data_IF_432864431057
#
_entry.id   IF_432864431057
#
_cell.length_a   1.000
_cell.length_b   1.000
_cell.length_c   1.000
_cell.angle_alpha   90.00
_cell.angle_beta   90.00
_cell.angle_gamma   90.00
#
_symmetry.space_group_name_H-M   'P 1'
#
loop_
_entity.id
_entity.type
_entity.pdbx_description
1 polymer ?
#
# COMPACT_ATOMS: atom_id res chain seq x y z
N UNK A 1 -39.94 -41.00 31.48
CA UNK A 1 -39.79 -40.90 30.47
C UNK A 1 -38.83 -39.90 29.94
N UNK A 2 -39.45 -38.88 30.61
CA UNK A 2 -39.06 -37.18 29.77
C UNK A 2 -37.39 -36.87 30.49
N UNK A 3 -37.01 -37.59 31.14
CA UNK A 3 -35.38 -37.32 31.64
C UNK A 3 -34.41 -37.68 30.62
N UNK A 4 -34.62 -38.65 29.40
CA UNK A 4 -34.23 -39.56 28.82
C UNK A 4 -33.60 -38.70 27.66
N UNK A 5 -34.67 -37.77 27.05
CA UNK A 5 -34.60 -36.87 26.12
C UNK A 5 -34.06 -35.62 26.79
N UNK A 6 -33.55 -34.71 27.65
CA UNK A 6 -32.79 -33.29 28.02
C UNK A 6 -31.78 -34.09 27.79
N UNK A 7 -30.83 -35.16 28.42
CA UNK A 7 -29.36 -35.80 27.79
C UNK A 7 -28.82 -35.18 27.01
N UNK A 8 -30.14 -36.03 25.83
CA UNK A 8 -29.86 -35.78 24.20
C UNK A 8 -30.17 -34.72 23.43
N UNK A 9 -30.91 -33.77 24.14
CA UNK A 9 -30.88 -32.60 23.59
C UNK A 9 -29.77 -31.79 24.22
N UNK A 10 -29.24 -31.63 25.46
CA UNK A 10 -28.26 -31.09 25.88
C UNK A 10 -26.96 -31.59 25.00
N UNK A 11 -26.49 -32.79 24.33
CA UNK A 11 -25.48 -33.61 23.83
C UNK A 11 -25.60 -32.64 22.59
N UNK A 12 -26.82 -32.63 21.77
CA UNK A 12 -26.73 -31.86 20.84
C UNK A 12 -26.51 -30.51 20.59
N UNK A 13 -27.12 -29.73 21.58
CA UNK A 13 -26.54 -28.59 22.02
C UNK A 13 -25.20 -28.62 21.77
N UNK A 14 -24.66 -28.85 22.74
CA UNK A 14 -23.18 -28.71 23.09
C UNK A 14 -22.36 -29.38 21.39
N UNK A 15 -22.83 -30.30 20.39
CA UNK A 15 -22.01 -30.61 19.48
C UNK A 15 -21.95 -29.30 18.58
N UNK A 16 -23.16 -28.69 18.80
CA UNK A 16 -23.47 -27.57 18.05
C UNK A 16 -22.50 -26.49 18.34
N UNK A 17 -21.94 -25.82 19.43
CA UNK A 17 -21.56 -25.35 20.21
C UNK A 17 -19.74 -25.73 19.98
N UNK A 18 -19.52 -26.84 19.80
CA UNK A 18 -18.01 -27.42 19.23
C UNK A 18 -17.63 -27.41 18.11
N UNK A 19 -18.79 -27.16 17.03
CA UNK A 19 -18.57 -26.41 15.52
C UNK A 19 -17.47 -25.06 15.37
N UNK A 20 -17.26 -24.64 16.68
CA UNK A 20 -16.20 -23.43 16.62
C UNK A 20 -14.87 -24.03 16.46
N UNK A 21 -14.18 -23.71 15.02
CA UNK A 21 -13.14 -23.69 14.54
C UNK A 21 -13.18 -24.09 13.02
N UNK A 22 -14.02 -23.66 12.14
CA UNK A 22 -13.65 -23.95 10.64
C UNK A 22 -12.95 -22.90 10.15
N UNK A 23 -13.16 -21.62 10.67
CA UNK A 23 -12.36 -20.58 9.53
C UNK A 23 -10.99 -20.40 10.45
N UNK A 24 -10.54 -21.73 10.27
CA UNK A 24 -8.64 -21.56 10.92
C UNK A 24 -8.04 -21.21 9.62
N UNK A 25 -7.87 -19.87 9.60
CA UNK A 25 -6.74 -19.30 8.15
C UNK A 25 -5.26 -20.00 9.16
N UNK A 26 -4.75 -20.56 8.67
CA UNK A 26 -3.36 -20.61 8.42
C UNK A 26 -2.20 -18.97 8.44
N UNK A 27 -2.42 -18.20 9.39
CA UNK A 27 -1.26 -17.41 9.22
C UNK A 27 0.02 -17.21 8.73
N UNK A 28 0.34 -18.51 8.71
CA UNK A 28 1.80 -19.27 8.46
C UNK A 28 1.96 -19.71 6.47
N UNK A 29 0.89 -19.36 5.99
CA UNK A 29 0.93 -19.80 4.32
C UNK A 29 0.31 -18.00 3.82
N UNK A 30 0.37 -16.69 4.65
CA UNK A 30 0.35 -14.95 3.80
C UNK A 30 1.54 -14.67 3.30
N UNK A 31 1.53 -14.14 2.33
CA UNK A 31 2.28 -12.84 2.08
C UNK A 31 1.84 -11.46 2.02
N UNK A 32 1.86 -10.68 3.46
CA UNK A 32 1.52 -9.88 3.41
C UNK A 32 2.01 -8.39 2.93
N UNK A 33 1.11 -7.69 2.03
CA UNK A 33 1.71 -6.63 0.72
C UNK A 33 1.58 -5.43 1.87
N UNK A 34 2.80 -4.46 2.15
CA UNK A 34 2.61 -3.24 2.86
C UNK A 34 2.88 -2.50 1.76
N UNK A 35 3.19 -2.49 0.66
CA UNK A 35 3.51 -0.95 -0.13
C UNK A 35 3.09 -1.86 -1.94
N UNK A 36 2.56 -0.58 -2.72
CA UNK A 36 2.79 -0.71 -4.01
C UNK A 36 3.59 0.38 -4.51
N UNK A 37 3.92 0.19 -5.71
CA UNK A 37 4.13 0.72 -6.59
C UNK A 37 3.86 0.91 -8.01
N UNK A 38 3.15 1.54 -8.42
CA UNK A 38 2.44 1.64 -10.18
C UNK A 38 3.06 2.49 -10.78
N UNK A 39 3.97 1.83 -11.72
CA UNK A 39 4.61 2.16 -13.05
C UNK A 39 4.25 2.13 -14.52
N UNK A 40 3.74 2.82 -15.34
CA UNK A 40 3.86 2.77 -16.66
C UNK A 40 5.21 2.16 -17.56
N UNK A 41 4.85 0.99 -17.89
CA UNK A 41 6.40 0.26 -18.99
C UNK A 41 5.72 0.72 -20.37
N UNK A 42 7.25 0.66 -21.33
CA UNK A 42 6.62 0.52 -22.40
C UNK A 42 5.91 -0.41 -23.10
N UNK A 43 5.48 0.05 -24.24
CA UNK A 43 3.61 -0.27 -25.02
C UNK A 43 2.54 -0.26 -23.96
N UNK A 44 2.56 0.93 -23.30
CA UNK A 44 1.24 1.05 -22.48
C UNK A 44 0.87 0.17 -21.92
N UNK A 45 1.64 -0.46 -21.01
CA UNK A 45 1.35 -1.77 -20.11
C UNK A 45 1.31 -0.98 -18.43
N UNK A 46 0.96 -1.96 -17.51
CA UNK A 46 0.75 -1.24 -16.48
C UNK A 46 1.82 -2.10 -15.73
N UNK A 47 2.82 -1.61 -14.49
CA UNK A 47 3.81 -2.56 -14.13
C UNK A 47 3.33 -2.16 -12.67
N UNK A 48 2.84 -3.50 -11.71
CA UNK A 48 3.09 -3.38 -10.20
C UNK A 48 4.16 -3.98 -10.12
N UNK A 49 4.25 -3.35 -9.15
CA UNK A 49 5.59 -3.65 -7.68
C UNK A 49 5.20 -3.47 -6.65
N UNK A 50 5.38 -4.77 -5.60
CA UNK A 50 4.94 -4.97 -4.16
C UNK A 50 6.08 -5.14 -3.52
N UNK A 51 5.95 -4.84 -2.26
CA UNK A 51 6.69 -5.38 -0.97
C UNK A 51 5.98 -6.30 0.15
N UNK A 52 6.74 -7.26 -0.09
CA UNK A 52 6.09 -8.31 0.63
C UNK A 52 6.96 -8.46 1.96
N UNK A 53 6.08 -8.36 3.53
CA UNK A 53 6.69 -9.20 4.66
C UNK A 53 5.96 -10.13 4.90
N UNK A 54 6.60 -11.03 4.74
CA UNK A 54 6.45 -12.47 5.23
C UNK A 54 6.73 -12.91 6.46
N UNK A 55 5.56 -13.59 7.27
CA UNK A 55 5.52 -14.01 8.74
C UNK A 55 6.30 -14.72 8.91
N UNK A 56 7.02 -15.87 8.90
CA UNK A 56 7.71 -17.00 8.36
C UNK A 56 8.93 -16.93 9.29
N UNK A 57 10.03 -16.07 8.73
CA UNK A 57 11.32 -15.15 9.42
C UNK A 57 11.16 -14.98 10.88
N UNK A 58 9.62 -14.45 11.49
CA UNK A 58 9.50 -14.18 12.75
C UNK A 58 9.62 -14.89 13.74
N UNK A 59 9.46 -16.61 13.31
CA UNK A 59 9.55 -17.55 14.37
C UNK A 59 10.58 -18.49 14.85
N UNK A 60 12.03 -17.98 14.24
CA UNK A 60 12.63 -18.74 13.78
C UNK A 60 14.21 -18.37 15.17
N UNK A 61 13.52 -17.43 15.71
CA UNK A 61 14.12 -17.35 17.23
C UNK A 61 14.06 -17.57 18.37
N UNK A 62 14.33 -18.96 18.36
CA UNK A 62 14.00 -19.64 19.11
C UNK A 62 15.54 -20.50 19.73
N UNK A 63 16.80 -20.22 19.30
CA UNK A 63 17.48 -21.03 19.78
C UNK A 63 18.76 -19.69 19.73
N UNK A 64 20.15 -19.84 21.08
CA UNK A 64 20.46 -19.33 21.21
C UNK A 64 21.96 -19.02 19.77
N UNK A 65 22.61 -18.12 19.33
CA UNK A 65 23.57 -17.65 18.92
C UNK A 65 23.67 -17.31 17.25
N UNK A 66 24.41 -16.19 16.83
CA UNK A 66 24.55 -15.51 15.72
C UNK A 66 23.10 -14.86 14.99
N UNK A 67 23.16 -13.53 15.04
CA UNK A 67 22.69 -12.68 14.10
C UNK A 67 21.12 -12.57 13.93
N UNK A 68 20.11 -12.14 14.53
CA UNK A 68 18.68 -12.00 13.82
C UNK A 68 19.14 -11.27 12.56
N UNK A 69 18.87 -11.90 11.75
CA UNK A 69 18.92 -11.46 10.09
C UNK A 69 17.66 -11.35 10.20
N UNK A 70 16.99 -9.84 10.15
CA UNK A 70 15.83 -9.53 9.63
C UNK A 70 15.07 -10.14 8.73
N UNK A 71 13.67 -10.15 8.83
CA UNK A 71 13.02 -11.03 7.75
C UNK A 71 13.46 -10.05 6.25
N UNK A 72 13.90 -10.53 5.49
CA UNK A 72 14.67 -9.77 4.19
C UNK A 72 13.56 -9.84 3.18
N UNK A 73 12.74 -8.23 3.27
CA UNK A 73 11.40 -8.23 2.44
C UNK A 73 12.06 -8.07 1.17
N UNK A 74 11.08 -9.28 0.61
CA UNK A 74 10.96 -9.32 -0.72
C UNK A 74 10.23 -8.06 -1.93
N UNK A 75 10.72 -7.54 -2.51
CA UNK A 75 10.34 -6.94 -3.38
C UNK A 75 10.01 -7.71 -5.19
N UNK A 76 8.44 -7.81 -5.57
CA UNK A 76 8.29 -8.51 -6.42
C UNK A 76 7.61 -7.65 -7.28
N UNK A 77 8.10 -8.25 -8.89
CA UNK A 77 7.10 -6.93 -9.92
C UNK A 77 6.63 -7.93 -11.03
N UNK A 78 5.26 -7.25 -11.48
CA UNK A 78 4.54 -8.19 -12.43
C UNK A 78 4.04 -7.19 -13.16
N UNK A 79 3.70 -7.19 -14.73
CA UNK A 79 2.97 -6.57 -16.08
C UNK A 79 1.79 -7.19 -16.24
N UNK A 80 0.70 -6.02 -16.12
CA UNK A 80 -0.48 -6.50 -17.16
C UNK A 80 -1.04 -5.65 -18.07
N UNK A 81 -1.60 -5.70 -18.67
CA UNK A 81 -2.74 -4.72 -19.28
C UNK A 81 -3.05 -3.24 -18.67
N UNK A 82 -3.53 -3.77 -18.01
CA UNK A 82 -4.55 -2.78 -16.94
C UNK A 82 -3.46 -3.41 -15.37
N UNK A 83 -4.24 -2.32 -14.36
CA UNK A 83 -3.10 -2.44 -13.21
C UNK A 83 -3.70 -3.45 -12.49
N UNK A 84 -5.19 -4.25 -12.49
CA UNK A 84 -5.77 -5.14 -11.47
C UNK A 84 -4.76 -6.37 -12.51
N UNK A 85 -4.71 -6.63 -13.76
CA UNK A 85 -3.82 -7.77 -14.23
C UNK A 85 -2.40 -8.06 -13.60
N UNK A 86 -2.35 -6.04 -13.81
CA UNK A 86 -1.12 -6.60 -13.12
C UNK A 86 -0.68 -7.31 -11.39
N UNK A 87 -1.54 -6.68 -10.97
CA UNK A 87 -1.98 -7.08 -9.55
C UNK A 87 -2.00 -8.65 -9.30
N UNK A 88 -2.97 -8.88 -10.53
CA UNK A 88 -3.22 -10.25 -10.04
C UNK A 88 -1.97 -11.27 -10.28
N UNK A 89 -1.14 -10.91 -11.36
CA UNK A 89 0.10 -11.47 -11.88
C UNK A 89 1.08 -11.78 -10.99
N UNK A 90 0.78 -10.86 -9.90
CA UNK A 90 1.70 -10.62 -8.80
C UNK A 90 1.40 -12.22 -8.03
N UNK A 91 0.81 -12.47 -7.76
CA UNK A 91 0.49 -14.26 -7.39
C UNK A 91 1.30 -15.14 -7.99
N UNK A 92 1.63 -14.96 -9.20
CA UNK A 92 2.61 -15.91 -10.22
C UNK A 92 3.69 -16.28 -9.65
N UNK A 93 4.05 -15.05 -8.51
CA UNK A 93 5.60 -14.96 -8.08
C UNK A 93 5.86 -15.57 -7.11
N UNK A 94 4.43 -15.77 -6.42
CA UNK A 94 4.61 -16.04 -4.61
C UNK A 94 4.39 -17.28 -4.46
N UNK A 95 4.72 -18.68 -3.90
CA UNK A 95 3.98 -19.47 -3.74
C UNK A 95 2.65 -19.65 -2.33
N UNK A 96 2.18 -18.41 -1.85
CA UNK A 96 1.55 -17.86 -1.04
C UNK A 96 0.29 -17.12 -0.95
N UNK A 97 -0.63 -16.64 0.20
CA UNK A 97 -1.88 -16.00 -0.44
C UNK A 97 -1.47 -15.01 -0.14
N UNK A 98 -1.75 -13.98 -1.18
CA UNK A 98 -1.68 -12.75 -1.03
C UNK A 98 -2.54 -11.43 -0.64
N UNK A 99 -1.93 -11.46 0.57
CA UNK A 99 -2.81 -10.45 1.29
C UNK A 99 -2.70 -8.96 1.35
N UNK A 100 -3.66 -8.17 1.73
CA UNK A 100 -3.57 -6.79 1.43
C UNK A 100 -4.10 -5.99 2.97
N UNK A 101 -4.10 -6.64 3.82
CA UNK A 101 -4.61 -6.63 5.32
C UNK A 101 -3.97 -5.21 5.85
N UNK A 102 -2.56 -5.35 5.74
CA UNK A 102 -1.62 -3.98 5.91
C UNK A 102 -1.17 -3.28 5.31
N UNK A 103 -1.54 -3.56 3.95
CA UNK A 103 -1.65 -2.21 3.05
C UNK A 103 -1.30 -1.04 3.48
N UNK A 104 -0.31 -0.20 3.57
CA UNK A 104 -0.30 0.86 4.19
C UNK A 104 -0.46 1.94 3.07
N UNK A 105 0.50 2.24 1.85
CA UNK A 105 0.93 3.27 1.01
C UNK A 105 1.33 3.05 -0.68
N UNK A 106 0.32 3.29 -1.53
CA UNK A 106 0.51 2.70 -2.49
C UNK A 106 1.38 3.92 -3.25
N UNK A 107 2.10 4.04 -3.97
CA UNK A 107 3.14 5.08 -4.69
C UNK A 107 2.72 5.12 -6.45
N UNK A 108 2.80 6.03 -6.95
CA UNK A 108 2.40 6.08 -7.92
C UNK A 108 3.78 6.62 -8.85
N UNK A 109 4.10 6.63 -9.79
CA UNK A 109 4.89 7.40 -10.77
C UNK A 109 4.42 7.94 -11.39
N UNK A 110 4.74 9.11 -12.01
CA UNK A 110 4.51 10.40 -12.39
C UNK A 110 3.97 9.93 -14.00
N UNK A 111 4.48 9.09 -15.00
CA UNK A 111 3.75 8.98 -16.10
C UNK A 111 2.79 7.88 -15.98
N UNK A 112 2.51 6.94 -14.67
CA UNK A 112 1.36 6.26 -14.52
C UNK A 112 0.13 7.01 -14.12
N UNK A 113 0.54 8.46 -12.97
CA UNK A 113 -0.63 8.80 -12.78
C UNK A 113 -1.14 9.89 -14.14
N UNK A 114 -0.29 9.86 -14.81
CA UNK A 114 -1.09 11.19 -16.58
C UNK A 114 -1.24 10.18 -17.04
N UNK A 115 -1.33 8.32 -17.14
CA UNK A 115 -2.31 8.15 -18.15
C UNK A 115 -3.16 7.38 -17.71
N UNK A 116 -4.05 7.13 -18.39
CA UNK A 116 -5.77 6.55 -18.75
C UNK A 116 -5.78 5.46 -17.97
N UNK A 117 -4.73 4.71 -17.65
CA UNK A 117 -4.69 3.69 -17.12
C UNK A 117 -4.96 3.87 -15.25
N UNK A 118 -4.30 4.70 -14.75
CA UNK A 118 -4.95 5.21 -13.36
C UNK A 118 -6.26 5.28 -13.42
N UNK A 119 -7.03 6.30 -14.46
CA UNK A 119 -8.21 6.75 -14.84
C UNK A 119 -9.14 5.40 -14.86
N UNK A 120 -9.05 4.39 -15.68
CA UNK A 120 -9.09 3.32 -15.63
C UNK A 120 -9.66 2.43 -14.43
N UNK A 121 -8.44 2.74 -13.62
CA UNK A 121 -8.44 1.89 -12.10
C UNK A 121 -9.07 2.56 -11.21
N UNK A 122 -9.40 3.55 -10.93
CA UNK A 122 -10.34 4.71 -10.45
C UNK A 122 -11.99 4.04 -10.37
N UNK A 123 -12.52 4.34 -12.04
CA UNK A 123 -13.76 3.90 -12.07
C UNK A 123 -13.88 2.84 -12.28
N UNK A 124 -13.11 1.36 -11.87
CA UNK A 124 -12.94 -0.13 -11.86
C UNK A 124 -13.33 0.35 -9.79
N UNK A 125 -12.43 0.71 -9.25
CA UNK A 125 -12.69 0.67 -7.69
C UNK A 125 -13.83 0.92 -7.62
N UNK A 126 -14.03 2.37 -7.82
CA UNK A 126 -15.31 2.86 -7.46
C UNK A 126 -16.56 1.76 -7.91
N UNK A 127 -16.62 1.29 -8.71
CA UNK A 127 -17.62 0.40 -9.25
C UNK A 127 -17.57 -0.70 -7.78
N UNK A 128 -16.66 -1.51 -7.69
CA UNK A 128 -16.97 -2.79 -6.87
C UNK A 128 -16.96 -2.70 -5.47
N UNK A 129 -17.02 -1.73 -5.00
CA UNK A 129 -17.22 -0.91 -3.76
C UNK A 129 -16.33 -1.85 -2.80
N UNK A 130 -15.99 -3.03 -2.97
CA UNK A 130 -15.20 -3.74 -1.98
C UNK A 130 -13.48 -3.52 -1.75
N UNK A 131 -13.07 -2.75 -2.10
CA UNK A 131 -11.40 -2.46 -2.20
C UNK A 131 -11.26 -1.70 -0.69
N UNK A 132 -10.61 -2.27 -0.08
CA UNK A 132 -10.31 -1.21 1.44
C UNK A 132 -9.73 0.46 1.00
N UNK A 133 -10.32 0.89 1.48
CA UNK A 133 -10.09 2.44 0.95
C UNK A 133 -8.93 2.90 2.25
N UNK A 134 -8.24 2.43 2.36
CA UNK A 134 -7.42 2.90 3.94
C UNK A 134 -5.66 3.04 3.46
N UNK A 135 -5.97 2.77 2.26
CA UNK A 135 -4.19 2.80 1.43
C UNK A 135 -3.96 4.21 1.44
N UNK A 136 -3.03 4.95 1.87
CA UNK A 136 -2.37 6.15 1.72
C UNK A 136 -2.03 6.41 -0.19
N UNK A 137 -2.23 7.28 -0.46
CA UNK A 137 -0.94 7.35 -1.68
C UNK A 137 -0.25 8.44 -1.72
N UNK A 138 0.70 8.15 -2.81
CA UNK A 138 1.72 8.87 -3.20
C UNK A 138 2.33 8.87 -3.88
N UNK A 139 2.68 10.35 -4.98
CA UNK A 139 3.44 10.28 -6.12
C UNK A 139 4.94 10.43 -6.31
N UNK A 140 5.71 10.01 -7.04
CA UNK A 140 7.08 10.77 -7.23
C UNK A 140 6.94 10.78 -9.14
N UNK A 141 8.63 11.76 -9.12
CA UNK A 141 8.34 11.84 -10.66
C UNK A 141 9.38 10.83 -11.30
N UNK A 142 10.24 9.99 -10.95
CA UNK A 142 10.11 8.89 -10.74
C UNK A 142 9.52 8.03 -11.18
N UNK A 143 10.52 6.34 -11.67
CA UNK A 143 9.69 5.11 -11.27
C UNK A 143 9.44 4.71 -9.76
N UNK A 144 8.27 4.45 -9.57
CA UNK A 144 7.81 4.60 -8.13
C UNK A 144 8.49 3.24 -8.06
N UNK A 145 8.65 2.10 -8.32
CA UNK A 145 9.13 0.52 -8.26
C UNK A 145 10.74 0.95 -7.52
N UNK A 146 11.41 2.10 -7.90
CA UNK A 146 12.88 2.43 -7.11
C UNK A 146 12.85 2.62 -6.12
N UNK A 147 11.92 3.21 -5.17
CA UNK A 147 11.54 3.86 -4.26
C UNK A 147 11.56 2.47 -2.90
N UNK A 148 10.55 1.33 -3.59
CA UNK A 148 10.38 0.06 -3.24
C UNK A 148 11.98 -1.37 -3.11
N UNK A 149 12.88 -0.64 -3.47
CA UNK A 149 14.35 -1.27 -3.80
C UNK A 149 15.27 -0.33 -2.31
N UNK A 150 14.87 0.85 -2.30
CA UNK A 150 15.87 1.44 -0.78
C UNK A 150 15.65 0.60 0.14
N UNK A 151 16.94 0.95 0.74
CA UNK A 151 17.64 0.58 1.44
C UNK A 151 17.78 1.86 2.93
N UNK A 152 16.85 2.53 3.58
CA UNK A 152 17.21 3.79 4.32
C UNK A 152 17.85 3.23 5.28
N UNK A 153 18.91 3.86 5.93
CA UNK A 153 20.02 3.79 6.96
C UNK A 153 19.66 3.91 8.45
N UNK A 154 17.93 4.83 8.61
CA UNK A 154 16.99 5.08 9.61
C UNK A 154 16.40 3.96 10.18
N UNK A 155 16.33 3.21 9.21
CA UNK A 155 14.82 2.73 9.35
C UNK A 155 14.73 1.20 9.13
N UNK A 156 14.81 0.09 9.92
CA UNK A 156 14.75 -1.09 9.41
C UNK A 156 13.54 -1.91 8.62
N UNK A 157 12.24 -1.05 8.66
CA UNK A 157 11.26 -1.27 7.88
C UNK A 157 10.99 -0.28 6.73
N UNK A 158 10.92 -0.53 5.59
CA UNK A 158 10.51 0.55 4.64
C UNK A 158 9.38 1.53 5.06
N UNK A 159 8.60 -0.19 5.16
CA UNK A 159 7.08 0.61 5.24
C UNK A 159 6.01 1.83 6.12
N UNK A 160 6.52 1.15 7.25
CA UNK A 160 6.92 2.35 8.62
C UNK A 160 7.42 3.37 8.38
N UNK A 161 8.76 3.66 8.12
CA UNK A 161 9.01 4.57 7.64
C UNK A 161 8.44 5.82 6.71
N UNK A 162 8.27 5.20 5.72
CA UNK A 162 7.14 5.90 4.52
C UNK A 162 6.37 6.41 5.59
N UNK A 163 5.00 5.61 5.71
CA UNK A 163 4.51 5.92 6.79
C UNK A 163 4.41 7.31 7.93
N UNK A 164 5.70 7.08 8.52
CA UNK A 164 5.97 8.57 9.29
C UNK A 164 6.10 8.97 8.45
N UNK A 165 7.42 9.40 7.41
CA UNK A 165 7.80 10.46 6.73
C UNK A 165 6.43 11.34 5.83
N UNK A 166 5.03 10.21 5.83
CA UNK A 166 4.31 11.46 5.51
C UNK A 166 3.47 11.87 6.25
N UNK A 167 3.43 11.05 7.66
CA UNK A 167 2.25 11.65 8.68
C UNK A 167 3.25 12.77 9.39
N UNK A 168 4.93 12.81 9.58
CA UNK A 168 5.33 14.13 9.90
C UNK A 168 5.21 15.53 8.78
N UNK A 169 5.33 14.83 7.45
CA UNK A 169 5.61 15.55 6.47
C UNK A 169 3.94 16.57 6.43
N UNK A 170 2.72 16.13 7.02
CA UNK A 170 0.98 16.16 7.00
C UNK A 170 0.94 17.32 8.16
N UNK A 171 1.81 17.02 9.45
CA UNK A 171 1.71 17.08 10.83
C UNK A 171 2.35 18.82 10.64
N UNK A 172 3.82 18.73 10.11
CA UNK A 172 4.71 19.91 9.45
C UNK A 172 3.69 20.76 8.67
N UNK A 173 3.09 20.45 7.77
CA UNK A 173 2.26 21.32 6.82
C UNK A 173 2.94 21.28 4.95
N UNK A 174 3.98 20.30 5.28
CA UNK A 174 4.98 20.44 4.11
C UNK A 174 4.13 19.54 3.04
N UNK A 175 3.68 18.61 3.65
CA UNK A 175 2.50 17.81 2.63
C UNK A 175 1.17 17.26 2.67
N UNK A 176 -0.06 16.74 2.48
CA UNK A 176 -0.90 16.56 3.07
C UNK A 176 -0.83 14.86 3.26
N UNK A 177 -1.84 14.23 4.00
CA UNK A 177 -2.22 12.69 3.88
C UNK A 177 -3.51 12.61 2.90
N UNK A 178 -3.52 11.80 2.13
CA UNK A 178 -4.77 11.60 1.18
C UNK A 178 -4.97 9.57 1.17
N UNK A 179 -5.73 9.32 1.64
CA UNK A 179 -6.33 8.42 1.28
C UNK A 179 -7.10 8.06 -0.08
N UNK A 180 -7.24 6.96 -0.66
CA UNK A 180 -8.12 6.62 -1.49
C UNK A 180 -9.89 7.50 -1.63
N UNK A 181 -10.27 7.38 -0.25
CA UNK A 181 -11.63 7.86 -0.13
C UNK A 181 -11.09 9.55 -0.21
N UNK A 182 -10.29 10.06 0.24
CA UNK A 182 -10.01 11.30 0.43
C UNK A 182 -9.70 11.89 -1.35
N UNK A 183 -9.29 11.30 -1.97
CA UNK A 183 -8.74 11.48 -3.35
C UNK A 183 -10.33 11.47 -3.79
N UNK A 184 -10.95 10.17 -4.11
CA UNK A 184 -12.40 10.60 -4.75
C UNK A 184 -13.12 11.34 -4.33
N UNK A 185 -13.24 11.88 -2.97
CA UNK A 185 -14.04 12.59 -2.24
C UNK A 185 -13.88 14.39 -2.91
N UNK A 186 -12.52 14.31 -3.35
CA UNK A 186 -11.85 15.62 -3.77
C UNK A 186 -12.56 15.88 -4.88
N UNK A 187 -12.10 14.62 -5.84
CA UNK A 187 -12.32 14.21 -7.45
C UNK A 187 -13.73 14.50 -7.46
N UNK A 188 -14.43 14.46 -6.71
CA UNK A 188 -16.87 14.63 -6.95
C UNK A 188 -16.82 15.50 -5.93
N UNK A 189 -16.22 16.50 -5.46
CA UNK A 189 -16.40 17.63 -4.93
C UNK A 189 -16.18 19.46 -5.85
N UNK A 190 -17.10 20.12 -6.52
CA UNK A 190 -17.19 20.66 -7.41
C UNK A 190 -16.04 21.58 -6.93
N UNK A 191 -15.27 22.08 -7.26
CA UNK A 191 -14.07 23.34 -7.50
C UNK A 191 -13.29 23.34 -6.81
N UNK A 192 -13.18 21.88 -6.17
CA UNK A 192 -11.78 21.32 -5.44
C UNK A 192 -11.06 20.20 -6.71
N UNK A 193 -9.90 20.21 -6.57
CA UNK A 193 -8.48 19.04 -7.28
C UNK A 193 -8.23 18.51 -6.48
N UNK A 194 -8.10 17.24 -6.53
CA UNK A 194 -7.47 16.28 -5.75
C UNK A 194 -5.50 16.57 -5.74
N UNK A 195 -4.61 16.52 -4.55
CA UNK A 195 -3.82 16.68 -4.37
C UNK A 195 -3.25 15.34 -3.79
N UNK A 196 -2.03 14.52 -4.62
CA UNK A 196 -1.28 13.47 -4.06
C UNK A 196 -0.07 14.05 -3.20
N UNK A 197 0.09 13.62 -1.83
CA UNK A 197 1.45 13.87 -1.58
C UNK A 197 2.91 13.57 -2.30
N UNK A 198 3.53 14.42 -2.19
CA UNK A 198 4.72 14.18 -3.21
C UNK A 198 6.36 13.55 -2.55
N UNK A 199 7.27 12.33 -2.89
CA UNK A 199 8.14 11.87 -2.76
C UNK A 199 9.29 12.08 -3.35
N UNK A 200 9.71 12.36 -2.71
CA UNK A 200 11.38 13.32 -3.49
C UNK A 200 12.40 12.12 -2.45
N UNK A 201 13.35 11.68 -3.71
CA UNK A 201 14.29 10.87 -3.32
C UNK A 201 15.69 11.58 -3.68
N UNK A 202 16.22 12.00 -2.64
CA UNK A 202 17.21 12.92 -2.52
C UNK A 202 18.51 12.26 -2.63
N UNK A 203 19.86 12.93 -3.35
CA UNK A 203 20.61 11.85 -3.54
C UNK A 203 21.86 12.99 -3.31
N UNK A 204 22.70 12.98 -2.05
CA UNK A 204 23.70 13.76 -1.46
C UNK A 204 25.07 13.24 -2.28
N UNK A 205 25.29 14.62 -2.62
CA UNK A 205 26.87 14.16 -3.20
C UNK A 205 27.65 13.56 -2.84
N UNK A 206 27.30 12.65 -1.82
CA UNK A 206 28.77 12.03 -0.68
C UNK A 206 28.13 11.03 0.06
N UNK A 207 26.71 10.91 -0.05
CA UNK A 207 26.65 9.43 0.37
C UNK A 207 26.05 8.40 -0.64
N UNK A 208 26.12 7.56 -0.27
CA UNK A 208 26.31 6.25 -1.17
C UNK A 208 24.76 6.05 -1.35
N UNK A 209 23.76 6.38 -0.15
CA UNK A 209 22.71 5.48 0.64
C UNK A 209 21.35 7.08 -0.08
N UNK A 210 20.45 6.86 -1.20
CA UNK A 210 19.47 7.41 -1.56
C UNK A 210 18.52 7.92 -0.10
N UNK A 211 17.88 9.08 0.37
CA UNK A 211 17.84 9.90 1.12
C UNK A 211 16.05 10.16 0.73
N UNK A 212 14.95 9.69 1.71
CA UNK A 212 13.92 9.98 1.18
C UNK A 212 13.27 10.84 1.77
N UNK A 213 12.53 11.99 1.30
CA UNK A 213 12.00 13.37 1.64
C UNK A 213 10.37 13.69 1.43
N UNK A 214 9.73 13.48 1.79
CA UNK A 214 8.14 14.10 1.57
C UNK A 214 8.16 15.54 2.04
N UNK A 215 7.52 15.93 0.39
CA UNK A 215 7.47 17.75 0.44
C UNK A 215 6.49 18.06 -0.72
N UNK A 216 6.23 18.88 -0.68
CA UNK A 216 5.17 19.49 -1.57
C UNK A 216 3.87 18.46 -2.12
N UNK A 217 3.41 18.56 -3.04
CA UNK A 217 1.88 17.67 -3.55
C UNK A 217 2.02 17.56 -5.31
N UNK A 218 1.80 16.56 -5.73
CA UNK A 218 1.06 16.33 -7.37
C UNK A 218 -0.22 17.09 -7.36
N UNK A 219 -0.72 17.88 -8.28
CA UNK A 219 -2.13 18.36 -8.59
C UNK A 219 -2.32 17.31 -9.65
N UNK A 220 -3.94 17.14 -9.75
CA UNK A 220 -4.29 16.62 -10.57
C UNK A 220 -5.76 17.19 -11.07
N UNK A 221 -6.17 16.95 -12.18
CA UNK A 221 -7.32 16.92 -12.90
C UNK A 221 -8.21 16.42 -13.80
N UNK A 222 -9.21 16.31 -13.50
CA UNK A 222 -10.47 15.08 -13.55
C UNK A 222 -9.20 13.55 -13.91
N UNK A 223 -8.79 13.38 -12.96
CA UNK A 223 -7.86 12.19 -11.94
C UNK A 223 -7.07 11.83 -13.37
N UNK A 224 -6.05 13.25 -13.40
CA UNK A 224 -5.06 12.86 -14.34
C UNK A 224 -4.05 14.05 -13.86
N UNK A 225 -2.52 13.34 -13.57
CA UNK A 225 -1.36 13.95 -12.77
C UNK A 225 -1.17 15.62 -13.75
N UNK A 226 -1.36 16.59 -13.30
CA UNK A 226 -1.12 17.84 -13.94
C UNK A 226 0.29 18.66 -14.03
N UNK A 227 0.61 18.88 -12.81
CA UNK A 227 1.49 19.00 -12.78
C UNK A 227 1.98 19.20 -10.80
N UNK A 228 3.45 19.82 -10.08
CA UNK A 228 3.97 19.89 -9.18
C UNK A 228 3.47 21.11 -8.22
N UNK A 229 3.26 21.18 -6.95
CA UNK A 229 3.08 22.38 -5.85
C UNK A 229 4.38 22.51 -5.09
N UNK A 230 5.02 23.07 -4.81
CA UNK A 230 6.21 23.05 -4.10
C UNK A 230 5.84 23.30 -2.75
N UNK A 231 6.51 23.13 -1.76
CA UNK A 231 6.47 23.17 -0.38
C UNK A 231 5.52 24.49 0.59
N UNK A 232 5.84 25.65 -0.55
CA UNK A 232 4.93 26.71 0.08
C UNK A 232 3.56 26.92 -0.46
N UNK A 233 3.35 26.41 -2.08
CA UNK A 233 2.29 26.53 -2.52
C UNK A 233 1.45 25.26 -1.79
N UNK A 234 2.23 24.19 -1.50
CA UNK A 234 1.24 23.15 -0.70
C UNK A 234 0.66 23.87 0.90
N UNK A 235 1.46 24.61 1.19
CA UNK A 235 1.10 25.31 2.94
C UNK A 235 0.15 26.24 2.42
N UNK A 236 0.74 27.24 1.59
CA UNK A 236 -0.50 27.90 0.91
C UNK A 236 -2.05 27.39 0.59
N UNK A 237 -2.40 26.48 0.06
CA UNK A 237 -3.37 25.68 -0.66
C UNK A 237 -3.87 24.93 0.74
N UNK A 238 -3.31 24.74 1.61
CA UNK A 238 -3.50 23.75 2.99
C UNK A 238 -4.34 24.63 4.12
N UNK A 239 -4.05 25.92 3.87
CA UNK A 239 -4.36 26.86 4.60
C UNK A 239 -5.81 27.61 3.94
N UNK A 240 -5.83 27.53 2.85
CA UNK A 240 -7.16 28.06 2.23
C UNK A 240 -8.55 26.96 2.22
N UNK A 241 -8.06 25.70 2.71
CA UNK A 241 -8.72 24.07 2.63
C UNK A 241 -9.52 24.23 3.87
#
# INVERSE_FOLDING_TARGET
MKKKYGGLLLILLCSCLLSGCWDYHELDKEAVISLFAYDLADHDRTIATAFLQTTQKASQSGSGDASATSPTPEVITAKGAHLYEAIKNLSLYVPYELTFHHHVLSILGEKFAQSHHFKDTLDRITRVGKTRRRGLFAITSGKASRILHLKLPLADDLSSALYSLMDNAAMQQYSTRVDLNDFLFDLTTVGIEPIIPRILTLHENNSSSPILKVSGCGAFRHATFVGWLNAEQTRGLLWLR
#
